data_IF_428069752473
#
_entry.id   IF_428069752473
#
_cell.length_a   1.000
_cell.length_b   1.000
_cell.length_c   1.000
_cell.angle_alpha   90.00
_cell.angle_beta   90.00
_cell.angle_gamma   90.00
#
_symmetry.space_group_name_H-M   'P 1'
#
loop_
_entity.id
_entity.type
_entity.pdbx_description
1 polymer ?
#
# COMPACT_ATOMS: atom_id res chain seq x y z
N UNK A 1 -15.38 2.81 4.22
CA UNK A 1 -15.89 4.10 3.34
C UNK A 1 -16.36 3.63 2.26
N UNK A 2 -17.23 3.85 1.07
CA UNK A 2 -16.55 4.13 -0.06
C UNK A 2 -16.17 4.92 -0.98
N UNK A 3 -15.14 3.76 -2.07
CA UNK A 3 -14.00 4.61 -2.29
C UNK A 3 -12.97 4.29 -1.92
N UNK A 4 -12.68 3.51 -0.96
CA UNK A 4 -11.50 3.45 0.15
C UNK A 4 -11.15 2.40 -0.67
N UNK A 5 -9.87 1.72 -0.50
CA UNK A 5 -8.70 0.66 -0.89
C UNK A 5 -7.81 0.18 0.03
N UNK A 6 -7.79 -0.82 0.71
CA UNK A 6 -7.24 -1.22 1.84
C UNK A 6 -5.66 -1.49 1.10
N UNK A 7 -4.16 -1.23 0.89
CA UNK A 7 -3.07 -2.11 0.47
C UNK A 7 -2.52 -2.41 1.51
N UNK A 8 -2.36 -4.33 1.49
CA UNK A 8 -1.59 -4.82 2.17
C UNK A 8 -0.42 -5.45 1.67
N UNK A 9 0.62 -5.34 2.67
CA UNK A 9 2.08 -6.37 2.47
C UNK A 9 2.21 -7.33 3.59
N UNK A 10 2.26 -8.23 2.54
CA UNK A 10 2.28 -9.91 3.37
C UNK A 10 3.36 -10.65 2.86
N UNK A 11 4.56 -10.60 3.89
CA UNK A 11 5.73 -11.24 3.15
C UNK A 11 5.63 -12.64 4.12
N UNK A 12 5.67 -14.08 3.38
CA UNK A 12 5.98 -15.23 4.30
C UNK A 12 4.62 -15.78 4.11
N UNK A 13 4.17 -16.41 5.23
CA UNK A 13 3.21 -16.84 5.77
C UNK A 13 1.73 -16.34 6.06
N UNK A 14 0.53 -16.32 6.15
CA UNK A 14 -0.61 -15.68 6.32
C UNK A 14 -0.41 -16.03 8.20
N UNK A 15 -0.76 -14.88 8.58
CA UNK A 15 -0.78 -14.60 10.35
C UNK A 15 -2.07 -13.74 10.49
N UNK A 16 -2.27 -14.09 11.76
CA UNK A 16 -3.91 -13.81 11.99
C UNK A 16 -4.17 -12.26 12.18
N UNK A 17 -3.23 -12.15 12.68
CA UNK A 17 -3.49 -10.41 12.47
C UNK A 17 -4.25 -9.53 10.66
N UNK A 18 -3.36 -10.44 9.87
CA UNK A 18 -3.58 -9.67 8.34
C UNK A 18 -4.79 -10.54 8.19
N UNK A 19 -4.83 -11.93 8.23
CA UNK A 19 -6.48 -12.63 7.98
C UNK A 19 -8.01 -12.08 8.64
N UNK A 20 -7.43 -11.04 10.34
CA UNK A 20 -8.58 -10.68 10.09
C UNK A 20 -8.89 -9.49 9.61
N UNK A 21 -7.80 -8.67 9.54
CA UNK A 21 -8.22 -7.08 8.75
C UNK A 21 -8.67 -7.66 7.15
N UNK A 22 -8.41 -8.72 6.71
CA UNK A 22 -8.80 -8.83 5.03
C UNK A 22 -10.26 -9.43 5.08
N UNK A 23 -10.42 -10.22 6.53
CA UNK A 23 -11.90 -10.30 6.75
C UNK A 23 -13.05 -9.52 6.71
N UNK A 24 -12.43 -8.24 7.60
CA UNK A 24 -13.19 -7.16 7.95
C UNK A 24 -13.20 -5.86 6.93
N UNK A 25 -12.15 -6.31 6.23
CA UNK A 25 -12.07 -5.48 4.69
C UNK A 25 -13.19 -5.87 3.79
N UNK A 26 -13.73 -7.09 3.82
CA UNK A 26 -14.32 -7.84 2.95
C UNK A 26 -15.88 -8.06 3.71
N UNK A 27 -15.98 -7.77 5.09
CA UNK A 27 -17.08 -7.67 5.26
C UNK A 27 -17.56 -6.07 5.24
N UNK A 28 -16.48 -5.33 4.98
CA UNK A 28 -17.41 -3.63 5.17
C UNK A 28 -17.20 -3.12 3.53
N UNK A 29 -17.07 -4.17 2.49
CA UNK A 29 -16.95 -4.02 0.91
C UNK A 29 -15.54 -3.51 0.28
N UNK A 30 -15.04 -3.16 1.20
CA UNK A 30 -13.58 -2.27 0.63
C UNK A 30 -12.47 -3.54 0.12
N UNK A 31 -11.95 -2.50 -0.94
CA UNK A 31 -11.30 -4.34 -1.91
C UNK A 31 -9.50 -3.88 -1.65
N UNK A 32 -9.52 -4.84 -1.58
CA UNK A 32 -7.82 -5.07 -0.93
C UNK A 32 -6.79 -5.22 -1.87
N UNK A 33 -5.73 -4.90 -2.08
CA UNK A 33 -4.60 -4.75 -3.16
C UNK A 33 -3.36 -5.77 -2.58
N UNK A 34 -3.53 -6.84 -2.48
CA UNK A 34 -2.00 -7.50 -1.91
C UNK A 34 -0.72 -8.11 -2.67
N UNK A 35 0.01 -7.45 -1.82
CA UNK A 35 1.36 -7.37 -2.12
C UNK A 35 2.06 -8.41 -1.73
N UNK A 36 2.34 -9.72 -2.07
CA UNK A 36 3.08 -10.55 -1.50
C UNK A 36 4.39 -11.53 -2.41
N UNK A 37 4.94 -11.95 -1.53
CA UNK A 37 5.92 -12.50 -2.03
C UNK A 37 5.92 -13.72 -2.26
N UNK A 38 4.75 -14.63 -1.29
CA UNK A 38 4.38 -15.81 -1.52
C UNK A 38 3.51 -16.56 -2.71
N UNK A 39 3.39 -17.26 -3.27
CA UNK A 39 2.68 -17.97 -4.69
C UNK A 39 1.54 -18.12 -3.77
N UNK A 40 1.43 -19.08 -2.73
CA UNK A 40 -0.10 -19.65 -2.44
C UNK A 40 0.18 -19.42 -1.00
N UNK A 41 -0.79 -18.20 -0.78
CA UNK A 41 -1.31 -17.34 0.58
C UNK A 41 -2.17 -17.53 0.61
N UNK A 42 -2.85 -18.16 1.75
CA UNK A 42 -4.28 -17.27 2.68
C UNK A 42 -4.60 -16.25 1.93
N UNK A 43 -4.24 -15.28 2.66
CA UNK A 43 -4.57 -13.47 2.14
C UNK A 43 -5.27 -13.78 0.57
N UNK A 44 -4.65 -14.45 -0.61
CA UNK A 44 -4.47 -14.67 -2.08
C UNK A 44 -6.78 -14.70 -1.91
N UNK A 45 -7.11 -15.71 -1.34
CA UNK A 45 -8.38 -15.81 -1.16
C UNK A 45 -9.58 -14.58 -0.89
N UNK A 46 -9.40 -13.38 -0.36
CA UNK A 46 -9.83 -12.74 0.12
C UNK A 46 -9.00 -11.14 -0.57
N UNK A 47 -8.24 -11.60 -1.01
CA UNK A 47 -7.95 -10.33 -2.31
C UNK A 47 -8.54 -9.64 -3.15
N UNK A 48 -8.76 -8.92 -3.34
CA UNK A 48 -9.44 -8.30 -4.75
C UNK A 48 -8.29 -8.40 -5.89
N UNK A 49 -7.03 -8.03 -5.63
CA UNK A 49 -6.00 -7.97 -6.41
C UNK A 49 -4.51 -8.69 -6.11
N UNK A 50 -4.28 -9.50 -6.57
CA UNK A 50 -3.10 -10.04 -6.04
C UNK A 50 -1.87 -9.53 -6.72
N UNK A 51 -0.70 -9.08 -6.25
CA UNK A 51 0.21 -8.61 -6.91
C UNK A 51 1.50 -8.85 -5.99
N UNK A 52 2.12 -10.48 -7.05
CA UNK A 52 3.39 -11.05 -6.69
C UNK A 52 4.62 -10.30 -6.88
N UNK A 53 5.38 -10.10 -5.74
CA UNK A 53 6.83 -9.16 -5.49
C UNK A 53 7.71 -10.16 -5.29
N UNK A 54 8.74 -9.76 -6.43
CA UNK A 54 9.65 -11.11 -6.12
C UNK A 54 10.60 -10.51 -4.90
N UNK A 55 11.19 -11.47 -3.90
CA UNK A 55 11.99 -10.69 -3.14
C UNK A 55 13.38 -10.58 -3.49
N UNK A 56 13.97 -11.14 -4.89
CA UNK A 56 15.46 -10.93 -5.19
C UNK A 56 16.28 -11.32 -4.74
N UNK A 57 16.04 -12.35 -3.48
CA UNK A 57 16.98 -13.32 -2.87
C UNK A 57 16.55 -13.99 -2.48
N UNK A 58 16.87 -14.83 -3.61
CA UNK A 58 16.53 -17.17 -4.17
C UNK A 58 16.57 -17.19 -2.70
N UNK A 59 17.32 -16.97 -1.49
CA UNK A 59 17.81 -17.97 -0.38
C UNK A 59 16.85 -17.47 0.97
N UNK A 60 16.13 -16.60 0.87
CA UNK A 60 15.17 -15.74 1.82
C UNK A 60 15.53 -15.30 3.14
N UNK A 61 17.62 -15.33 3.09
CA UNK A 61 17.81 -15.19 4.66
C UNK A 61 17.63 -13.76 5.07
N UNK A 62 17.52 -12.84 3.98
CA UNK A 62 17.14 -11.47 4.26
C UNK A 62 16.29 -10.69 4.56
N UNK A 63 15.82 -10.10 5.27
CA UNK A 63 14.58 -9.50 4.99
C UNK A 63 14.60 -8.26 4.01
N UNK A 64 14.38 -8.27 2.68
CA UNK A 64 14.54 -7.03 1.59
C UNK A 64 12.82 -6.76 1.76
N UNK A 65 13.27 -5.47 1.56
CA UNK A 65 11.77 -4.58 1.41
C UNK A 65 11.36 -3.56 0.43
N UNK A 66 13.01 -3.89 -0.09
CA UNK A 66 13.36 -2.89 -1.52
C UNK A 66 12.07 -2.95 -2.71
N UNK A 67 12.16 -4.04 -3.33
CA UNK A 67 10.99 -4.64 -4.48
C UNK A 67 9.61 -4.35 -3.85
N UNK A 68 9.06 -4.23 -2.60
CA UNK A 68 8.21 -4.39 -2.00
C UNK A 68 7.93 -2.58 -2.16
N UNK A 69 8.93 -1.62 -1.73
CA UNK A 69 8.82 -0.04 -1.79
C UNK A 69 8.31 0.78 -3.24
N UNK A 70 9.67 -0.29 -4.16
CA UNK A 70 9.69 -0.31 -5.76
C UNK A 70 8.30 -0.27 -6.16
N UNK A 71 7.22 -1.39 -5.69
CA UNK A 71 6.35 -1.31 -6.42
C UNK A 71 5.29 -0.22 -5.69
N UNK A 72 4.94 -0.45 -4.47
CA UNK A 72 4.31 0.43 -4.14
C UNK A 72 4.39 2.14 -4.85
N UNK A 73 5.77 2.87 -5.03
CA UNK A 73 5.87 3.67 -5.78
C UNK A 73 5.54 3.63 -7.02
N UNK A 74 5.47 2.10 -7.80
CA UNK A 74 5.04 1.84 -9.41
C UNK A 74 3.49 2.49 -9.09
N UNK A 75 2.53 1.87 -8.46
CA UNK A 75 1.09 2.25 -7.64
C UNK A 75 0.98 3.55 -7.66
N UNK A 76 1.82 4.52 -6.75
CA UNK A 76 1.32 5.53 -6.66
C UNK A 76 1.26 6.59 -8.17
N UNK A 77 2.22 6.39 -8.76
CA UNK A 77 2.77 6.35 -10.18
C UNK A 77 1.74 6.36 -10.87
N UNK A 78 1.13 5.01 -10.94
CA UNK A 78 0.06 4.95 -11.65
C UNK A 78 -1.16 5.46 -11.42
N UNK A 79 -1.71 5.72 -10.19
CA UNK A 79 -2.75 6.26 -10.09
C UNK A 79 -2.68 7.48 -10.27
N UNK A 80 -1.30 8.71 -9.89
CA UNK A 80 -1.27 9.95 -10.16
C UNK A 80 -1.19 9.78 -11.68
N UNK A 81 -0.75 8.60 -12.63
CA UNK A 81 -1.53 9.44 -14.57
C UNK A 81 -2.78 9.33 -14.40
N UNK A 82 -3.36 8.04 -13.85
CA UNK A 82 -5.12 7.91 -14.39
C UNK A 82 -5.48 9.16 -13.83
N UNK A 83 -5.45 9.89 -12.90
CA UNK A 83 -5.93 11.26 -12.36
C UNK A 83 -5.31 12.34 -11.88
N UNK A 84 -4.77 13.16 -13.03
CA UNK A 84 -3.86 13.63 -12.96
C UNK A 84 -3.98 15.09 -12.65
N UNK A 85 -5.22 15.77 -12.70
CA UNK A 85 -5.64 17.04 -12.29
C UNK A 85 -6.07 16.67 -10.58
N UNK A 86 -6.11 15.65 -10.09
CA UNK A 86 -6.41 15.11 -8.89
C UNK A 86 -5.38 15.35 -7.83
N UNK A 87 -4.38 14.30 -8.14
CA UNK A 87 -2.78 14.29 -7.85
C UNK A 87 -1.89 15.59 -7.71
N UNK A 88 -2.23 16.49 -9.10
CA UNK A 88 -1.27 17.68 -8.74
C UNK A 88 -2.13 18.51 -7.64
N UNK A 89 -3.62 18.82 -7.85
CA UNK A 89 -4.39 19.07 -6.30
C UNK A 89 -3.73 18.43 -5.35
N UNK A 90 -3.71 17.14 -4.95
CA UNK A 90 -3.61 16.72 -3.88
C UNK A 90 -1.91 17.22 -3.20
N UNK A 91 -1.03 17.14 -4.58
CA UNK A 91 0.51 17.20 -3.84
C UNK A 91 0.42 18.51 -3.48
N UNK A 92 0.14 19.44 -3.99
CA UNK A 92 -0.02 21.01 -3.41
C UNK A 92 -0.61 21.44 -2.43
N UNK A 93 -1.77 20.61 -2.05
CA UNK A 93 -2.52 20.74 -0.25
C UNK A 93 -1.14 19.81 0.39
N UNK A 94 -0.79 19.01 0.20
CA UNK A 94 -0.13 18.36 0.81
C UNK A 94 1.80 19.67 1.12
N UNK A 95 2.20 20.41 0.17
CA UNK A 95 2.59 21.31 0.45
C UNK A 95 2.26 22.04 1.25
N UNK A 96 1.18 22.97 0.76
CA UNK A 96 0.84 23.82 1.89
C UNK A 96 0.76 23.42 3.06
N UNK A 97 0.47 22.45 3.14
CA UNK A 97 0.04 22.13 5.17
C UNK A 97 1.83 22.34 5.26
N UNK A 98 2.62 21.32 4.58
CA UNK A 98 4.46 21.36 5.47
C UNK A 98 4.82 22.85 5.57
N UNK A 99 4.09 23.36 4.68
CA UNK A 99 4.55 25.12 4.45
C UNK A 99 4.05 26.03 5.89
N UNK A 100 2.66 25.46 6.13
CA UNK A 100 2.26 26.11 7.40
C UNK A 100 2.86 25.75 8.65
N UNK A 101 3.22 24.36 8.93
CA UNK A 101 4.33 23.84 9.82
C UNK A 101 5.59 24.15 10.21
N UNK A 102 6.04 24.56 8.86
CA UNK A 102 7.54 25.23 8.84
C UNK A 102 7.30 26.41 9.23
N UNK A 103 6.00 27.25 8.90
CA UNK A 103 5.91 29.01 9.42
C UNK A 103 5.68 28.57 11.38
N UNK A 104 4.96 27.67 11.71
CA UNK A 104 4.02 27.40 12.90
C UNK A 104 4.93 27.17 13.91
N UNK A 105 6.27 27.02 13.18
CA UNK A 105 7.42 26.10 14.08
C UNK A 105 8.36 27.41 14.46
N UNK A 106 8.35 28.13 12.76
CA UNK A 106 9.76 29.66 13.25
C UNK A 106 8.61 30.40 14.14
N UNK A 107 7.73 30.36 14.23
CA UNK A 107 6.42 31.61 14.64
C UNK A 107 6.40 31.18 16.70
N UNK A 108 6.78 29.77 16.90
CA UNK A 108 6.88 29.26 17.99
C UNK A 108 8.20 29.30 18.79
#
# INVERSE_FOLDING_TARGET
QRGDVLIMMAQKSAHREGLTTLREARRLGIPVILLTNALDSRFSKDASIVIHVPRGDEKGKTPLHGTVLLCLEMIVWSVASAVPQRAVKTIKRINDFHRGLKTGRKNG
#
